data_IF_796661342457
#
_entry.id   IF_796661342457
#
_cell.length_a   1.000
_cell.length_b   1.000
_cell.length_c   1.000
_cell.angle_alpha   90.00
_cell.angle_beta   90.00
_cell.angle_gamma   90.00
#
_symmetry.space_group_name_H-M   'P 1'
#
loop_
_entity.id
_entity.type
_entity.pdbx_description
1 polymer ?
#
# COMPACT_ATOMS: atom_id res chain seq x y z
N UNK A 1 -4.74 72.09 -6.84
CA UNK A 1 -2.99 71.72 -6.16
C UNK A 1 -3.36 69.73 -6.18
N UNK A 2 -4.88 69.49 -6.03
CA UNK A 2 -5.61 68.26 -5.64
C UNK A 2 -5.41 67.38 -6.60
N UNK A 3 -5.29 67.67 -7.98
CA UNK A 3 -5.86 66.65 -9.09
C UNK A 3 -4.27 65.78 -9.20
N UNK A 4 -3.22 66.57 -9.28
CA UNK A 4 -2.11 65.86 -9.25
C UNK A 4 -1.58 64.94 -8.50
N UNK A 5 -2.03 65.29 -7.12
CA UNK A 5 -1.71 63.77 -6.13
C UNK A 5 -2.98 62.73 -6.91
N UNK A 6 -4.36 63.47 -7.01
CA UNK A 6 -4.84 62.22 -7.50
C UNK A 6 -4.18 61.12 -8.33
N UNK A 7 -3.63 61.65 -9.48
CA UNK A 7 -3.12 61.04 -10.64
C UNK A 7 -1.92 60.47 -10.59
N UNK A 8 -1.44 60.83 -9.37
CA UNK A 8 0.24 59.99 -9.11
C UNK A 8 -0.16 59.56 -7.84
N UNK A 9 -1.19 59.08 -6.89
CA UNK A 9 -2.04 57.98 -6.12
C UNK A 9 -2.53 56.53 -7.38
N UNK A 10 -3.12 56.85 -8.46
CA UNK A 10 -3.66 56.07 -9.13
C UNK A 10 -2.22 55.34 -9.63
N UNK A 11 -1.37 56.44 -10.44
CA UNK A 11 -0.47 55.16 -10.85
C UNK A 11 0.15 54.46 -10.07
N UNK A 12 0.77 55.02 -9.21
CA UNK A 12 0.78 54.00 -7.61
C UNK A 12 0.18 52.55 -7.62
N UNK A 13 -1.06 53.07 -7.54
CA UNK A 13 -2.09 51.52 -7.49
C UNK A 13 -1.86 50.76 -8.89
N UNK A 14 -1.72 51.32 -9.99
CA UNK A 14 -2.03 50.72 -11.04
C UNK A 14 -0.71 49.76 -10.76
N UNK A 15 0.88 50.16 -10.88
CA UNK A 15 2.32 50.05 -10.45
C UNK A 15 1.93 48.73 -9.42
N UNK A 16 1.01 48.94 -8.48
CA UNK A 16 1.60 48.00 -7.81
C UNK A 16 0.39 46.80 -7.84
N UNK A 17 -0.83 46.79 -8.09
CA UNK A 17 -1.69 45.95 -8.41
C UNK A 17 -1.14 44.64 -9.77
N UNK A 18 -0.39 45.76 -10.84
CA UNK A 18 0.70 44.90 -11.97
C UNK A 18 1.46 43.83 -11.02
N UNK A 19 2.16 44.88 -9.99
CA UNK A 19 3.10 43.93 -9.50
C UNK A 19 2.53 42.49 -8.60
N UNK A 20 1.27 43.01 -7.90
CA UNK A 20 0.92 41.86 -6.84
C UNK A 20 0.31 40.44 -8.11
N UNK A 21 -0.12 40.80 -9.11
CA UNK A 21 -0.56 39.58 -10.53
C UNK A 21 0.50 39.09 -10.69
N UNK A 22 1.39 39.91 -11.14
CA UNK A 22 2.68 39.30 -11.67
C UNK A 22 3.89 38.28 -10.41
N UNK A 23 3.64 38.94 -9.18
CA UNK A 23 4.07 38.13 -7.75
C UNK A 23 3.00 36.76 -8.00
N UNK A 24 1.77 36.94 -7.98
CA UNK A 24 0.65 35.86 -7.73
C UNK A 24 0.89 34.38 -8.57
N UNK A 25 1.22 35.08 -10.50
CA UNK A 25 1.48 34.45 -11.23
C UNK A 25 3.06 33.22 -11.46
N UNK A 26 3.88 34.01 -10.97
CA UNK A 26 5.31 33.24 -10.59
C UNK A 26 4.97 32.44 -9.54
N UNK A 27 4.18 32.76 -8.50
CA UNK A 27 4.15 31.33 -7.15
C UNK A 27 3.21 30.72 -8.18
N UNK A 28 2.15 30.63 -8.32
CA UNK A 28 1.40 29.69 -9.11
C UNK A 28 1.95 28.99 -10.16
N UNK A 29 2.68 29.43 -10.90
CA UNK A 29 3.71 28.85 -12.14
C UNK A 29 4.63 27.16 -11.22
N UNK A 30 5.28 28.28 -9.75
CA UNK A 30 6.36 27.07 -9.03
C UNK A 30 5.70 25.94 -8.62
N UNK A 31 4.30 26.80 -7.84
CA UNK A 31 3.98 25.64 -7.37
C UNK A 31 3.06 24.07 -8.45
N UNK A 32 2.70 24.61 -9.85
CA UNK A 32 2.51 24.02 -11.04
C UNK A 32 3.08 23.11 -11.21
N UNK A 33 4.99 23.70 -11.32
CA UNK A 33 5.71 23.27 -11.96
C UNK A 33 6.21 22.01 -10.45
N UNK A 34 6.01 21.90 -9.38
CA UNK A 34 6.65 21.27 -8.58
C UNK A 34 5.67 20.37 -8.75
N UNK A 35 4.01 20.43 -8.67
CA UNK A 35 3.30 19.10 -9.03
C UNK A 35 3.47 18.30 -9.98
N UNK A 36 3.90 18.55 -11.18
CA UNK A 36 4.20 18.41 -12.38
C UNK A 36 5.54 17.49 -12.23
N UNK A 37 6.37 18.02 -11.64
CA UNK A 37 7.89 17.42 -11.45
C UNK A 37 7.50 16.07 -10.16
N UNK A 38 6.93 16.19 -9.41
CA UNK A 38 6.51 14.98 -8.22
C UNK A 38 5.62 13.84 -9.65
N UNK A 39 4.77 14.54 -9.91
CA UNK A 39 3.92 13.48 -10.52
C UNK A 39 5.03 12.88 -11.88
N UNK A 40 5.57 13.66 -12.59
CA UNK A 40 6.69 12.99 -13.79
C UNK A 40 7.15 11.95 -12.58
N UNK A 41 7.91 11.74 -11.87
CA UNK A 41 8.82 10.97 -11.54
C UNK A 41 7.94 9.54 -10.72
N UNK A 42 6.20 9.84 -10.66
CA UNK A 42 5.28 9.23 -10.18
C UNK A 42 5.49 7.97 -11.37
N UNK A 43 5.31 8.77 -12.85
CA UNK A 43 4.64 8.66 -14.30
C UNK A 43 5.87 7.60 -14.82
N UNK A 44 6.99 7.47 -14.22
CA UNK A 44 8.21 6.37 -14.57
C UNK A 44 7.71 5.20 -14.98
N UNK A 45 7.71 4.42 -16.03
CA UNK A 45 6.98 3.28 -16.40
C UNK A 45 8.00 2.43 -15.58
N UNK A 46 6.96 1.59 -14.49
CA UNK A 46 7.45 0.12 -13.99
C UNK A 46 7.67 -0.79 -15.31
N UNK A 47 7.62 -0.60 -16.60
CA UNK A 47 7.71 -1.56 -17.57
C UNK A 47 8.84 -2.49 -17.44
N UNK A 48 9.61 -2.50 -16.85
CA UNK A 48 10.51 -3.10 -16.38
C UNK A 48 10.24 -4.22 -15.27
N UNK A 49 9.36 -4.21 -14.58
CA UNK A 49 8.89 -5.01 -13.13
C UNK A 49 8.02 -5.86 -13.81
N UNK A 50 7.17 -5.44 -15.25
CA UNK A 50 6.03 -6.63 -16.16
C UNK A 50 7.13 -7.90 -16.55
N UNK A 51 8.36 -7.36 -16.75
CA UNK A 51 9.52 -8.56 -17.73
C UNK A 51 9.88 -9.39 -17.24
N UNK A 52 9.81 -9.34 -15.41
CA UNK A 52 10.29 -10.58 -14.96
C UNK A 52 9.31 -11.65 -13.74
N UNK A 53 7.75 -10.98 -14.23
CA UNK A 53 6.85 -11.56 -13.45
C UNK A 53 5.88 -12.76 -13.98
N UNK A 54 7.11 -13.64 -14.94
CA UNK A 54 6.29 -15.02 -15.10
C UNK A 54 6.93 -16.29 -14.27
N UNK A 55 8.00 -15.36 -13.74
CA UNK A 55 8.93 -16.59 -12.77
C UNK A 55 8.56 -16.67 -11.42
N UNK A 56 7.08 -16.13 -10.83
CA UNK A 56 6.69 -16.58 -9.44
C UNK A 56 5.75 -17.34 -9.34
N UNK A 57 5.32 -17.48 -10.62
CA UNK A 57 4.05 -18.84 -10.87
C UNK A 57 4.48 -19.94 -10.83
N UNK A 58 5.30 -20.04 -11.65
CA UNK A 58 6.39 -21.26 -12.13
C UNK A 58 6.83 -22.25 -10.67
N UNK A 59 7.00 -21.73 -9.80
CA UNK A 59 7.88 -21.99 -8.74
C UNK A 59 6.65 -23.24 -8.07
N UNK A 60 5.82 -21.88 -7.90
CA UNK A 60 4.41 -23.04 -6.65
C UNK A 60 3.49 -24.39 -7.79
N UNK A 61 3.18 -24.15 -9.00
CA UNK A 61 2.84 -24.97 -9.72
C UNK A 61 3.89 -25.91 -9.86
N UNK A 62 4.97 -26.17 -9.75
CA UNK A 62 6.01 -27.49 -10.01
C UNK A 62 5.87 -27.72 -8.52
N UNK A 63 6.18 -27.31 -7.28
CA UNK A 63 5.51 -27.80 -6.02
C UNK A 63 4.61 -28.36 -6.19
N UNK A 64 3.63 -27.56 -6.46
CA UNK A 64 1.89 -28.38 -6.35
C UNK A 64 2.14 -29.76 -7.18
N UNK A 65 2.79 -29.75 -8.28
CA UNK A 65 2.42 -30.72 -9.13
C UNK A 65 3.34 -32.01 -8.33
N UNK A 66 4.81 -31.86 -8.06
CA UNK A 66 5.14 -32.48 -7.08
C UNK A 66 4.48 -33.23 -6.52
N UNK A 67 3.55 -32.88 -5.20
CA UNK A 67 3.19 -32.79 -4.13
C UNK A 67 2.12 -34.06 -4.97
N UNK A 68 1.17 -33.46 -5.71
CA UNK A 68 0.14 -34.48 -6.29
C UNK A 68 0.96 -36.00 -7.18
N UNK A 69 1.91 -35.63 -7.59
CA UNK A 69 2.62 -36.83 -8.19
C UNK A 69 3.23 -37.66 -6.82
N UNK A 70 3.51 -37.28 -5.92
CA UNK A 70 4.48 -38.31 -4.73
C UNK A 70 3.25 -38.18 -3.63
N UNK A 71 1.78 -38.04 -3.55
CA UNK A 71 0.29 -38.81 -2.80
C UNK A 71 0.25 -39.78 -3.97
N UNK A 72 0.79 -41.07 -2.81
CA UNK A 72 0.03 -42.14 -3.51
C UNK A 72 -1.54 -41.79 -3.30
N UNK A 73 -2.62 -42.30 -4.40
CA UNK A 73 -3.98 -42.42 -4.34
C UNK A 73 -4.68 -43.13 -3.45
N UNK A 74 -4.48 -43.32 -2.18
CA UNK A 74 -5.62 -43.59 -1.13
C UNK A 74 -6.94 -43.90 -1.76
N UNK A 75 -7.54 -44.11 -2.64
CA UNK A 75 -8.84 -44.07 -3.27
C UNK A 75 -9.52 -45.88 -1.59
N UNK A 76 -10.07 -45.21 -0.83
CA UNK A 76 -10.68 -45.51 -0.20
C UNK A 76 -11.82 -44.48 0.53
N UNK A 77 -12.92 -44.46 -0.45
CA UNK A 77 -14.36 -43.98 -0.06
C UNK A 77 -14.79 -43.83 0.81
N UNK A 78 -14.25 -43.81 2.25
CA UNK A 78 -14.43 -43.91 3.53
C UNK A 78 -14.14 -42.51 4.24
N UNK A 79 -12.62 -41.97 3.75
CA UNK A 79 -12.67 -40.68 4.16
C UNK A 79 -12.89 -39.78 4.16
N UNK A 80 -12.85 -39.46 3.23
CA UNK A 80 -13.59 -38.01 2.14
C UNK A 80 -15.01 -37.45 3.35
N UNK A 81 -15.90 -38.11 4.16
CA UNK A 81 -16.94 -37.58 5.02
C UNK A 81 -16.22 -37.14 6.27
N UNK A 82 -15.20 -37.98 6.74
CA UNK A 82 -14.47 -37.89 7.69
C UNK A 82 -13.93 -36.87 7.88
N UNK A 83 -12.88 -36.39 6.91
CA UNK A 83 -11.84 -35.51 6.75
C UNK A 83 -12.19 -33.73 6.92
N UNK A 84 -13.56 -33.77 5.44
CA UNK A 84 -14.94 -33.07 5.59
C UNK A 84 -15.09 -32.89 7.16
N UNK A 85 -15.58 -33.51 7.88
CA UNK A 85 -16.21 -33.43 9.40
C UNK A 85 -15.20 -32.64 10.18
N UNK A 86 -13.77 -33.30 9.94
CA UNK A 86 -12.96 -32.65 10.60
C UNK A 86 -12.36 -31.22 10.58
N UNK A 87 -11.98 -31.64 8.67
CA UNK A 87 -12.08 -30.22 8.63
C UNK A 87 -13.01 -28.80 9.34
N UNK A 88 -14.62 -29.26 9.30
CA UNK A 88 -15.63 -28.24 9.66
C UNK A 88 -15.68 -28.32 11.00
N UNK A 89 -14.84 -29.49 11.86
CA UNK A 89 -14.40 -28.94 13.40
C UNK A 89 -13.69 -27.52 13.63
N UNK A 90 -12.73 -28.14 12.76
CA UNK A 90 -11.61 -27.00 12.89
C UNK A 90 -11.26 -26.07 12.54
N UNK A 91 -12.76 -25.95 11.28
CA UNK A 91 -12.55 -24.31 10.74
C UNK A 91 -14.26 -24.10 11.39
N UNK A 92 -14.42 -24.72 12.20
CA UNK A 92 -15.96 -23.60 13.46
C UNK A 92 -15.72 -22.90 13.16
N UNK A 93 -16.75 -21.59 13.19
CA UNK A 93 -16.50 -20.24 13.84
C UNK A 93 -15.83 -20.29 15.49
N UNK A 94 -16.00 -21.45 16.73
CA UNK A 94 -15.42 -21.55 17.86
C UNK A 94 -14.11 -21.85 17.76
N UNK A 95 -13.85 -22.55 17.12
CA UNK A 95 -12.51 -23.19 16.68
C UNK A 95 -11.32 -21.98 15.78
N UNK A 96 -11.90 -21.67 15.35
CA UNK A 96 -11.28 -19.97 14.52
C UNK A 96 -10.96 -18.66 15.18
N UNK A 97 -12.08 -18.48 16.65
CA UNK A 97 -11.80 -17.82 17.33
C UNK A 97 -10.48 -17.81 18.05
N UNK A 98 -10.43 -19.28 18.39
CA UNK A 98 -9.37 -19.70 19.57
C UNK A 98 -7.84 -19.44 18.32
N UNK A 99 -7.72 -19.49 17.33
CA UNK A 99 -6.82 -19.11 16.48
C UNK A 99 -6.14 -17.79 16.04
N UNK A 100 -7.68 -17.05 16.38
CA UNK A 100 -7.27 -15.81 16.45
C UNK A 100 -6.10 -14.98 17.50
N UNK A 101 -6.01 -15.88 18.29
CA UNK A 101 -5.67 -15.13 19.53
C UNK A 101 -3.66 -15.63 19.38
N UNK A 102 -3.41 -16.36 18.33
CA UNK A 102 -2.36 -17.12 17.98
C UNK A 102 -1.15 -15.89 18.45
N UNK A 103 -1.56 -14.98 17.68
CA UNK A 103 -0.31 -13.28 18.31
C UNK A 103 -0.37 -13.11 19.73
N UNK A 104 -1.36 -12.98 20.60
CA UNK A 104 -1.74 -13.18 21.90
C UNK A 104 -0.74 -13.86 22.63
N UNK A 105 -0.86 -15.00 22.31
CA UNK A 105 0.58 -16.24 23.00
C UNK A 105 2.10 -15.62 22.26
N UNK A 106 2.29 -15.53 21.04
CA UNK A 106 3.42 -15.07 21.03
C UNK A 106 3.77 -13.99 21.58
N UNK A 107 2.77 -12.92 22.15
CA UNK A 107 3.02 -11.77 22.38
C UNK A 107 3.72 -12.23 24.26
N UNK A 108 2.88 -12.79 24.73
CA UNK A 108 3.27 -13.76 26.30
C UNK A 108 4.33 -14.49 26.32
N UNK A 109 4.71 -14.99 25.33
CA UNK A 109 6.06 -15.90 25.42
C UNK A 109 7.17 -14.57 25.65
N UNK A 110 6.94 -13.83 24.47
CA UNK A 110 8.10 -12.60 24.22
C UNK A 110 8.51 -11.98 25.69
N UNK A 111 6.86 -11.44 26.09
CA UNK A 111 7.20 -10.95 27.42
C UNK A 111 7.81 -11.94 29.04
N UNK A 112 7.49 -13.13 28.79
CA UNK A 112 7.70 -13.47 29.42
C UNK A 112 9.95 -14.11 29.55
N UNK A 113 9.93 -13.64 28.19
CA UNK A 113 11.34 -13.98 27.66
C UNK A 113 12.07 -12.66 28.43
N UNK A 114 11.15 -11.72 28.23
CA UNK A 114 11.92 -10.20 28.42
C UNK A 114 11.80 -9.96 30.00
N UNK A 115 11.29 -10.60 30.72
CA UNK A 115 11.14 -11.09 32.19
C UNK A 115 12.16 -11.60 32.73
N UNK A 116 12.98 -12.57 32.14
CA UNK A 116 13.85 -13.03 32.35
C UNK A 116 15.30 -12.62 32.55
N UNK A 117 15.32 -11.34 32.22
CA UNK A 117 16.92 -10.73 32.83
C UNK A 117 16.50 -10.23 33.86
N UNK A 118 16.69 -10.79 34.86
CA UNK A 118 17.06 -10.25 36.58
C UNK A 118 18.09 -11.82 36.90
#
# INVERSE_FOLDING_TARGET
MNEQHDAFEKQLKETFDESVDALDGATLSKLNRSRHEALAQLQKPRHQWSRWMPATGAVAAILVAVVVLQTPSAIDDVAGISTVTDMEILLGEDSIEMLEDLEFYSWIDMAEAEGDVG
#
